data_IF_712406771459
#
_entry.id   IF_712406771459
#
_cell.length_a   1.000
_cell.length_b   1.000
_cell.length_c   1.000
_cell.angle_alpha   90.00
_cell.angle_beta   90.00
_cell.angle_gamma   90.00
#
_symmetry.space_group_name_H-M   'P 1'
#
loop_
_entity.id
_entity.type
_entity.pdbx_description
1 polymer ?
#
# COMPACT_ATOMS: atom_id res chain seq x y z
N UNK A 1 -9.28 -20.08 -9.89
CA UNK A 1 -9.53 -18.71 -10.75
C UNK A 1 -11.22 -18.12 -9.56
N UNK A 2 -11.18 -16.69 -9.79
CA UNK A 2 -11.81 -15.95 -9.20
C UNK A 2 -13.40 -16.36 -9.67
N UNK A 3 -14.13 -16.99 -9.36
CA UNK A 3 -15.09 -17.34 -9.84
C UNK A 3 -16.37 -16.57 -9.71
N UNK A 4 -16.36 -15.50 -9.02
CA UNK A 4 -17.25 -15.00 -9.11
C UNK A 4 -17.56 -13.56 -9.84
N UNK A 5 -16.53 -12.87 -10.72
CA UNK A 5 -16.96 -12.31 -11.20
C UNK A 5 -17.51 -12.23 -12.85
N UNK A 6 -18.42 -11.28 -13.39
CA UNK A 6 -19.13 -11.07 -14.45
C UNK A 6 -19.57 -9.80 -14.90
N UNK A 7 -19.68 -9.68 -16.14
CA UNK A 7 -19.73 -8.37 -16.56
C UNK A 7 -20.93 -7.70 -15.85
N UNK A 8 -21.83 -7.68 -14.70
CA UNK A 8 -22.77 -7.64 -14.43
C UNK A 8 -22.24 -7.54 -12.65
N UNK A 9 -21.43 -7.94 -12.24
CA UNK A 9 -21.06 -8.22 -10.83
C UNK A 9 -19.30 -8.18 -10.62
N UNK A 10 -19.17 -7.73 -9.66
CA UNK A 10 -17.20 -8.25 -9.05
C UNK A 10 -17.43 -8.25 -8.01
N UNK A 11 -16.65 -9.44 -7.15
CA UNK A 11 -16.57 -10.35 -5.96
C UNK A 11 -18.03 -10.02 -5.33
N UNK A 12 -19.19 -10.53 -6.15
CA UNK A 12 -20.16 -10.49 -5.69
C UNK A 12 -21.06 -9.69 -5.27
N UNK A 13 -20.72 -8.38 -5.64
CA UNK A 13 -20.60 -7.13 -5.88
C UNK A 13 -21.48 -6.49 -7.18
N UNK A 14 -22.91 -6.25 -7.51
CA UNK A 14 -23.38 -5.47 -8.41
C UNK A 14 -22.53 -4.62 -9.04
N UNK A 15 -22.34 -4.29 -10.23
CA UNK A 15 -21.48 -3.28 -10.98
C UNK A 15 -22.55 -2.36 -10.49
N UNK A 16 -23.96 -2.02 -10.59
CA UNK A 16 -25.13 -1.13 -10.20
C UNK A 16 -24.64 -0.09 -9.14
N UNK A 17 -24.59 -1.08 -8.28
CA UNK A 17 -23.85 -0.53 -6.85
C UNK A 17 -22.62 1.00 -6.73
N UNK A 18 -21.47 0.43 -8.12
CA UNK A 18 -20.45 0.93 -8.23
C UNK A 18 -20.80 2.83 -8.55
N UNK A 19 -21.65 1.90 -9.81
CA UNK A 19 -21.91 3.41 -10.83
C UNK A 19 -23.04 4.30 -10.09
N UNK A 20 -23.85 3.94 -9.92
CA UNK A 20 -25.18 4.82 -8.62
C UNK A 20 -24.57 5.64 -7.60
N UNK A 21 -23.10 4.79 -7.07
CA UNK A 21 -22.65 5.80 -6.45
C UNK A 21 -21.77 6.84 -6.85
N UNK A 22 -20.96 6.52 -8.39
CA UNK A 22 -20.64 7.38 -8.94
C UNK A 22 -21.03 8.31 -9.04
N UNK A 23 -22.49 7.97 -10.01
CA UNK A 23 -23.10 9.49 -9.98
C UNK A 23 -24.20 9.91 -9.10
N UNK A 24 -23.54 9.64 -7.45
CA UNK A 24 -24.22 10.86 -7.50
C UNK A 24 -23.00 11.59 -6.07
N UNK A 25 -21.91 11.69 -7.29
CA UNK A 25 -20.63 12.70 -7.09
C UNK A 25 -19.71 11.94 -6.06
N UNK A 26 -19.45 10.64 -5.42
CA UNK A 26 -19.01 10.26 -4.17
C UNK A 26 -18.03 9.22 -4.84
N UNK A 27 -16.93 9.26 -4.90
CA UNK A 27 -15.73 7.78 -5.09
C UNK A 27 -16.14 6.67 -5.12
N UNK A 28 -16.56 5.49 -5.51
CA UNK A 28 -16.78 4.15 -4.98
C UNK A 28 -15.82 3.37 -4.52
N UNK A 29 -15.51 2.88 -3.55
CA UNK A 29 -14.39 2.33 -2.89
C UNK A 29 -14.66 0.56 -3.28
N UNK A 30 -13.95 -0.20 -4.71
CA UNK A 30 -14.76 -1.03 -4.97
C UNK A 30 -13.47 -2.10 -4.37
N UNK A 31 -13.82 -3.07 -3.54
CA UNK A 31 -13.60 -4.39 -2.69
C UNK A 31 -13.25 -5.44 -3.86
N UNK A 32 -11.89 -5.81 -3.78
CA UNK A 32 -11.93 -7.16 -4.38
C UNK A 32 -11.63 -8.36 -3.01
N UNK A 33 -12.49 -9.37 -3.51
CA UNK A 33 -12.32 -10.58 -2.52
C UNK A 33 -10.89 -11.29 -2.33
N UNK A 34 -10.97 -12.03 -1.70
CA UNK A 34 -9.81 -13.06 -1.30
C UNK A 34 -9.00 -13.37 -2.30
N UNK A 35 -9.41 -14.02 -3.39
CA UNK A 35 -9.01 -14.82 -4.34
C UNK A 35 -8.11 -13.66 -5.21
N UNK A 36 -8.82 -12.72 -5.67
CA UNK A 36 -8.46 -11.66 -6.69
C UNK A 36 -7.09 -11.19 -5.69
N UNK A 37 -7.33 -11.15 -4.38
CA UNK A 37 -5.88 -10.15 -3.99
C UNK A 37 -4.81 -11.44 -4.02
N UNK A 38 -4.95 -12.96 -4.02
CA UNK A 38 -4.05 -13.72 -3.97
C UNK A 38 -3.95 -14.50 -5.15
N UNK A 39 -4.64 -14.26 -5.74
CA UNK A 39 -4.13 -14.12 -7.81
C UNK A 39 -2.79 -13.42 -8.06
N UNK A 40 -3.46 -12.08 -7.94
CA UNK A 40 -2.31 -10.70 -7.90
C UNK A 40 -0.85 -11.27 -6.95
N UNK A 41 -1.02 -11.73 -5.87
CA UNK A 41 -0.17 -12.24 -5.01
C UNK A 41 0.87 -13.22 -5.89
N UNK A 42 0.23 -14.07 -6.48
CA UNK A 42 1.05 -15.57 -6.93
C UNK A 42 1.20 -15.01 -8.15
N UNK A 43 0.90 -14.29 -8.90
CA UNK A 43 1.33 -13.66 -10.42
C UNK A 43 2.53 -12.55 -9.96
N UNK A 44 2.74 -11.68 -9.10
CA UNK A 44 4.12 -11.27 -8.73
C UNK A 44 5.43 -12.20 -8.31
N UNK A 45 4.66 -13.11 -7.38
CA UNK A 45 6.01 -14.32 -7.22
C UNK A 45 6.32 -14.97 -8.58
N UNK A 46 5.19 -15.93 -9.02
CA UNK A 46 5.60 -16.17 -10.39
C UNK A 46 6.57 -15.39 -11.37
N UNK A 47 6.55 -13.88 -11.90
CA UNK A 47 7.09 -13.00 -12.43
C UNK A 47 8.56 -12.73 -11.61
N UNK A 48 8.67 -12.83 -10.61
CA UNK A 48 9.84 -12.88 -9.60
C UNK A 48 10.90 -13.61 -10.01
N UNK A 49 10.11 -14.89 -9.26
CA UNK A 49 10.95 -16.31 -9.93
C UNK A 49 11.54 -16.71 -11.26
N UNK A 50 10.51 -16.27 -12.71
CA UNK A 50 11.08 -16.32 -13.63
C UNK A 50 11.81 -15.60 -14.37
N UNK A 51 11.89 -14.08 -13.83
CA UNK A 51 12.53 -13.32 -15.12
C UNK A 51 14.45 -13.07 -14.46
N UNK A 52 15.02 -13.19 -15.53
CA UNK A 52 16.10 -13.15 -15.17
C UNK A 52 16.60 -12.04 -15.72
N UNK A 53 15.78 -10.51 -15.52
CA UNK A 53 16.05 -8.93 -15.75
C UNK A 53 15.28 -8.69 -14.61
N UNK A 54 15.85 -8.76 -13.55
CA UNK A 54 15.05 -8.05 -12.51
C UNK A 54 15.45 -6.87 -12.16
N UNK A 55 14.16 -6.28 -11.84
CA UNK A 55 13.86 -4.39 -11.78
C UNK A 55 15.04 -3.93 -11.02
N UNK A 56 16.30 -3.51 -11.87
CA UNK A 56 17.16 -2.59 -11.16
C UNK A 56 16.83 -1.55 -10.36
N UNK A 57 15.58 -1.04 -10.84
CA UNK A 57 14.89 0.58 -10.30
C UNK A 57 14.66 0.28 -9.14
N UNK A 58 14.55 1.26 -8.52
CA UNK A 58 13.52 1.77 -6.97
C UNK A 58 12.22 1.58 -6.68
N UNK A 59 11.74 1.70 -8.16
CA UNK A 59 10.16 1.58 -7.92
C UNK A 59 9.61 0.27 -9.07
N UNK A 60 10.25 -1.10 -8.23
CA UNK A 60 9.24 -2.71 -8.42
C UNK A 60 7.70 -2.44 -8.53
N UNK A 61 6.89 -1.70 -7.75
CA UNK A 61 5.95 -1.76 -7.95
C UNK A 61 5.15 -0.79 -9.91
N UNK A 62 6.26 0.37 -9.81
CA UNK A 62 6.08 0.92 -11.58
C UNK A 62 6.17 -0.53 -12.63
N UNK A 63 7.43 -0.98 -12.20
CA UNK A 63 7.82 -2.08 -13.10
C UNK A 63 6.78 -2.82 -13.41
N UNK A 64 6.33 -3.77 -12.44
CA UNK A 64 4.88 -4.28 -12.31
C UNK A 64 3.95 -3.90 -12.93
N UNK A 65 2.96 -2.72 -12.78
CA UNK A 65 2.03 -2.16 -13.42
C UNK A 65 2.14 -1.93 -15.18
N UNK A 66 3.78 -1.34 -15.70
CA UNK A 66 3.74 -1.19 -16.84
C UNK A 66 4.52 -2.27 -17.92
N UNK A 67 4.20 -4.10 -16.69
CA UNK A 67 4.29 -5.15 -17.28
C UNK A 67 3.14 -5.27 -18.19
N UNK A 68 2.47 -4.73 -19.22
CA UNK A 68 1.51 -5.08 -19.95
C UNK A 68 0.82 -6.40 -20.39
N UNK A 69 1.97 -7.80 -20.67
CA UNK A 69 1.57 -9.36 -20.55
C UNK A 69 1.40 -9.48 -19.35
N UNK A 70 2.03 -9.37 -18.00
CA UNK A 70 1.54 -9.61 -17.22
C UNK A 70 0.09 -9.36 -16.60
N UNK A 71 -0.08 -7.69 -16.48
CA UNK A 71 -1.95 -7.05 -16.42
C UNK A 71 -2.45 -7.53 -17.31
N UNK A 72 -2.47 -7.70 -18.33
CA UNK A 72 -3.22 -8.88 -19.29
C UNK A 72 -3.72 -10.08 -18.79
N UNK A 73 -2.60 -10.65 -18.09
CA UNK A 73 -2.72 -12.67 -17.51
C UNK A 73 -3.57 -12.54 -16.58
N UNK A 74 -3.12 -11.43 -15.58
CA UNK A 74 -3.51 -11.33 -14.57
C UNK A 74 -5.24 -10.89 -14.31
N UNK A 75 -5.71 -9.92 -15.74
CA UNK A 75 -6.88 -9.67 -15.57
C UNK A 75 -7.78 -10.66 -15.85
N UNK A 76 -7.40 -11.06 -16.71
CA UNK A 76 -8.20 -12.65 -17.22
C UNK A 76 -8.05 -14.02 -15.89
N UNK A 77 -7.00 -13.81 -15.10
CA UNK A 77 -7.03 -15.12 -13.96
C UNK A 77 -8.07 -14.54 -13.10
N UNK A 78 -8.11 -12.84 -13.16
CA UNK A 78 -9.28 -12.65 -12.42
C UNK A 78 -10.35 -12.55 -12.79
N UNK A 79 -10.49 -12.73 -13.43
CA UNK A 79 -12.25 -12.33 -14.81
C UNK A 79 -12.63 -10.99 -14.59
N UNK A 80 -11.74 -9.88 -15.02
CA UNK A 80 -12.45 -8.96 -15.10
C UNK A 80 -12.11 -8.11 -16.32
N UNK A 81 -11.88 -8.54 -17.32
CA UNK A 81 -11.67 -8.03 -18.92
C UNK A 81 -12.92 -8.54 -19.67
N UNK A 82 -14.52 -7.95 -18.66
CA UNK A 82 -15.40 -7.21 -19.45
C UNK A 82 -15.94 -6.03 -19.93
N UNK A 83 -14.79 -4.77 -19.96
CA UNK A 83 -14.98 -3.65 -20.41
C UNK A 83 -15.93 -3.53 -22.14
N UNK A 84 -15.23 -4.46 -22.73
CA UNK A 84 -16.10 -4.70 -23.98
C UNK A 84 -18.01 -4.88 -24.11
N UNK A 85 -18.08 -5.41 -23.18
CA UNK A 85 -19.24 -5.90 -22.60
C UNK A 85 -20.03 -4.85 -21.74
N UNK A 86 -19.48 -4.07 -20.75
CA UNK A 86 -20.24 -3.08 -20.29
C UNK A 86 -20.89 -2.24 -21.06
N UNK A 87 -22.32 -1.87 -20.71
CA UNK A 87 -22.69 -0.51 -21.53
C UNK A 87 -22.41 0.56 -21.03
N UNK A 88 -22.42 0.03 -19.57
CA UNK A 88 -22.36 1.78 -18.79
C UNK A 88 -20.80 2.32 -18.90
N UNK A 89 -19.82 1.40 -18.93
CA UNK A 89 -18.41 2.12 -18.71
C UNK A 89 -17.88 1.43 -17.32
N UNK A 90 -18.72 1.21 -16.35
CA UNK A 90 -18.24 1.20 -15.15
C UNK A 90 -17.48 0.49 -14.81
N UNK A 91 -16.93 -1.52 -15.97
CA UNK A 91 -15.45 -1.56 -15.31
C UNK A 91 -14.58 -0.64 -16.45
N UNK A 92 -14.48 -0.15 -17.19
CA UNK A 92 -13.43 0.80 -17.89
C UNK A 92 -13.15 1.91 -17.15
N UNK A 93 -14.11 2.24 -16.39
CA UNK A 93 -13.88 3.95 -15.25
C UNK A 93 -13.97 3.64 -14.19
N UNK A 94 -14.35 2.36 -13.92
CA UNK A 94 -14.36 2.19 -12.29
C UNK A 94 -13.63 1.01 -11.59
N UNK A 95 -14.11 0.17 -12.22
CA UNK A 95 -13.39 -1.33 -11.62
C UNK A 95 -11.88 -1.51 -12.08
N UNK A 96 -11.44 -1.56 -13.53
CA UNK A 96 -10.14 -1.40 -13.87
C UNK A 96 -9.07 -0.28 -13.35
N UNK A 97 -8.94 0.66 -13.14
CA UNK A 97 -8.34 1.34 -12.58
C UNK A 97 -8.83 1.05 -11.08
N UNK A 98 -9.66 1.10 -10.19
CA UNK A 98 -9.51 0.45 -8.99
C UNK A 98 -8.97 -0.79 -8.80
N UNK A 99 -8.69 -1.25 -9.80
CA UNK A 99 -7.87 -3.37 -9.81
C UNK A 99 -6.58 -2.97 -9.60
N UNK A 100 -6.16 -1.63 -10.76
CA UNK A 100 -4.57 -1.29 -10.92
C UNK A 100 -4.13 -0.91 -9.71
N UNK A 101 -4.97 -0.20 -8.99
CA UNK A 101 -4.44 0.75 -7.74
C UNK A 101 -4.51 -0.38 -6.66
N UNK A 102 -5.41 -1.84 -6.74
CA UNK A 102 -4.96 -2.76 -5.55
C UNK A 102 -4.26 -3.44 -6.11
N UNK A 103 -3.38 -3.53 -7.12
CA UNK A 103 -2.47 -4.65 -7.36
C UNK A 103 -1.09 -3.46 -6.86
N UNK A 104 -1.19 -2.42 -7.21
CA UNK A 104 0.05 -1.28 -6.62
C UNK A 104 -0.01 -1.41 -5.07
N UNK A 105 -1.39 -1.92 -4.31
CA UNK A 105 -1.60 -1.12 -2.93
C UNK A 105 -1.06 -2.51 -2.39
N UNK A 106 -0.64 -4.00 -3.38
CA UNK A 106 -0.55 -5.31 -3.13
C UNK A 106 0.83 -5.02 -2.77
N UNK A 107 1.55 -5.03 -3.51
CA UNK A 107 2.86 -4.98 -4.59
C UNK A 107 3.61 -3.75 -3.22
N UNK A 108 2.77 -2.99 -2.41
CA UNK A 108 3.96 -1.87 -1.77
C UNK A 108 3.46 -2.74 -0.15
N UNK A 109 2.56 -3.62 0.03
CA UNK A 109 2.42 -4.57 0.92
C UNK A 109 3.04 -5.56 1.52
N UNK A 110 3.01 -6.16 0.46
CA UNK A 110 4.20 -7.52 0.40
C UNK A 110 5.41 -6.79 0.57
N UNK A 111 5.86 -6.04 -0.02
CA UNK A 111 7.34 -5.52 0.51
C UNK A 111 7.60 -4.89 2.06
N UNK A 112 6.49 -4.07 2.42
CA UNK A 112 6.30 -3.45 3.86
C UNK A 112 6.52 -5.03 4.38
N UNK A 113 5.64 -5.79 4.40
CA UNK A 113 5.72 -6.82 5.09
C UNK A 113 6.89 -8.19 5.31
N UNK A 114 7.87 -7.64 4.44
CA UNK A 114 9.01 -7.95 4.15
C UNK A 114 9.00 -9.48 3.25
N UNK A 115 7.65 -9.94 2.69
CA UNK A 115 7.74 -10.90 2.13
C UNK A 115 8.34 -10.70 0.27
N UNK A 116 8.27 -9.95 -0.44
CA UNK A 116 9.21 -9.57 -1.13
C UNK A 116 10.52 -8.23 -0.64
N UNK A 117 11.78 -8.95 -0.95
CA UNK A 117 12.68 -8.07 -0.43
C UNK A 117 13.71 -8.30 -1.53
N UNK A 118 14.57 -6.53 -1.65
CA UNK A 118 15.61 -6.29 -2.78
C UNK A 118 17.02 -6.54 -1.88
N UNK A 119 17.47 -7.64 -2.68
CA UNK A 119 18.69 -8.20 -2.38
C UNK A 119 19.62 -7.27 -3.71
N UNK A 120 20.92 -7.26 -3.43
CA UNK A 120 21.95 -6.65 -4.36
C UNK A 120 21.60 -5.84 -5.61
N UNK A 121 21.26 -6.53 -6.76
CA UNK A 121 20.36 -6.42 -8.37
C UNK A 121 19.60 -7.04 -8.54
N UNK A 122 18.21 -7.44 -7.33
CA UNK A 122 17.35 -8.85 -7.20
C UNK A 122 16.43 -8.44 -6.76
N UNK A 123 15.28 -8.59 -7.24
CA UNK A 123 13.89 -8.86 -6.12
C UNK A 123 13.71 -10.32 -5.40
N UNK A 124 13.76 -10.86 -4.31
CA UNK A 124 13.53 -11.85 -4.08
C UNK A 124 12.43 -12.29 -3.54
N UNK A 125 12.08 -13.31 -3.01
CA UNK A 125 11.06 -13.27 -2.23
C UNK A 125 11.15 -15.02 -0.99
N UNK A 126 11.01 -14.50 0.41
CA UNK A 126 11.44 -15.28 1.21
C UNK A 126 10.89 -16.38 1.11
N UNK A 127 11.44 -17.69 1.46
CA UNK A 127 11.74 -19.00 1.11
C UNK A 127 10.29 -19.82 1.97
N UNK A 128 9.62 -19.22 2.63
CA UNK A 128 8.46 -19.11 4.12
C UNK A 128 7.47 -19.12 2.93
N UNK A 129 7.57 -18.09 2.15
CA UNK A 129 6.26 -17.66 1.52
C UNK A 129 5.58 -18.80 0.01
N UNK A 130 5.19 -19.77 0.05
CA UNK A 130 5.20 -20.86 -0.79
C UNK A 130 3.62 -21.08 -0.56
N UNK A 131 2.71 -20.49 -1.98
CA UNK A 131 1.10 -20.45 -1.73
C UNK A 131 1.12 -21.58 -2.81
N UNK A 132 0.06 -22.33 -2.45
CA UNK A 132 -0.56 -23.30 -3.53
C UNK A 132 -1.54 -22.96 -4.60
N UNK A 133 -2.58 -21.82 -3.43
CA UNK A 133 -3.71 -21.31 -4.43
C UNK A 133 -3.62 -19.76 -4.31
N UNK A 134 -4.51 -18.98 -5.08
CA UNK A 134 -4.88 -17.86 -5.25
C UNK A 134 -5.79 -17.70 -3.66
N UNK A 135 -6.68 -18.37 -3.05
CA UNK A 135 -7.22 -18.55 -1.85
C UNK A 135 -6.42 -18.32 -0.78
N UNK A 136 -5.46 -19.61 -0.70
CA UNK A 136 -4.09 -19.27 0.57
C UNK A 136 -3.41 -17.95 0.38
N UNK A 137 -2.77 -17.84 -0.86
CA UNK A 137 -2.35 -16.79 -0.66
C UNK A 137 -2.96 -15.62 -0.03
N UNK A 138 -4.28 -15.10 -0.65
CA UNK A 138 -5.50 -13.96 -0.67
C UNK A 138 -5.41 -14.12 1.02
N UNK A 139 -5.94 -15.36 1.88
CA UNK A 139 -6.32 -15.77 3.17
C UNK A 139 -4.82 -14.92 4.18
N UNK A 140 -3.90 -15.89 3.70
CA UNK A 140 -2.83 -15.34 4.29
C UNK A 140 -2.18 -13.87 4.37
N UNK A 141 -2.80 -13.25 3.29
CA UNK A 141 -2.63 -11.62 3.05
C UNK A 141 -3.37 -10.57 3.91
N UNK A 142 -5.12 -11.30 4.42
CA UNK A 142 -6.03 -10.74 4.98
C UNK A 142 -4.99 -10.57 6.32
N UNK A 143 -4.91 -12.20 7.08
CA UNK A 143 -4.21 -12.38 8.10
C UNK A 143 -2.88 -11.39 8.37
N UNK A 144 -1.97 -11.17 7.79
CA UNK A 144 -0.53 -10.37 7.64
C UNK A 144 -1.38 -8.96 7.39
N UNK A 145 -2.57 -8.70 6.69
CA UNK A 145 -2.69 -6.90 7.20
C UNK A 145 -3.01 -6.46 8.35
N UNK A 146 -3.86 -8.11 8.89
CA UNK A 146 -4.56 -7.53 10.32
C UNK A 146 -3.46 -7.75 11.36
N UNK A 147 -2.46 -8.67 11.61
CA UNK A 147 -1.32 -8.33 12.69
C UNK A 147 -0.77 -6.99 11.97
N UNK A 148 -0.50 -6.68 11.00
CA UNK A 148 0.28 -5.35 10.62
C UNK A 148 -0.46 -4.12 11.14
N UNK A 149 -1.69 -4.16 11.18
CA UNK A 149 -2.44 -3.30 11.87
C UNK A 149 -2.67 -3.01 13.27
N UNK A 150 -2.70 -4.43 14.09
CA UNK A 150 -2.58 -4.63 15.40
C UNK A 150 -1.31 -4.19 15.86
N UNK A 151 0.31 -4.43 15.05
CA UNK A 151 1.43 -3.51 14.90
C UNK A 151 1.49 -2.25 14.71
N UNK A 152 1.27 -1.63 14.13
CA UNK A 152 0.77 -0.35 14.29
C UNK A 152 0.15 0.42 15.27
N UNK A 153 -1.00 -0.11 15.29
CA UNK A 153 -2.01 0.51 16.53
C UNK A 153 -1.02 0.26 17.93
N UNK A 154 -0.35 -0.98 18.39
CA UNK A 154 0.59 -0.86 19.12
C UNK A 154 1.66 0.07 19.25
N UNK A 155 2.59 0.52 17.80
CA UNK A 155 3.26 1.34 18.08
C UNK A 155 3.15 2.59 18.31
N UNK A 156 1.44 2.94 17.73
CA UNK A 156 1.19 4.19 18.05
C UNK A 156 1.19 4.57 19.22
N UNK A 157 -0.02 3.77 20.40
CA UNK A 157 0.10 3.21 21.29
C UNK A 157 1.08 3.22 22.16
N UNK A 158 2.71 2.72 21.91
CA UNK A 158 3.42 2.96 22.20
C UNK A 158 4.47 4.26 22.43
N UNK A 159 4.52 4.80 21.25
CA UNK A 159 4.97 6.28 20.56
C UNK A 159 3.87 7.21 21.86
N UNK A 160 2.95 6.99 22.09
CA UNK A 160 2.27 8.29 22.59
C UNK A 160 2.58 8.28 24.35
N UNK A 161 3.04 7.69 25.26
CA UNK A 161 3.83 7.98 26.65
C UNK A 161 4.97 8.44 26.21
N UNK A 162 5.70 8.58 25.25
CA UNK A 162 6.92 8.85 24.76
C UNK A 162 6.85 10.68 24.38
N UNK A 163 5.51 10.60 23.77
CA UNK A 163 5.58 12.24 22.79
C UNK A 163 4.65 12.68 24.21
N UNK A 164 4.28 12.19 25.15
CA UNK A 164 3.34 12.76 26.30
C UNK A 164 4.51 13.06 26.68
N UNK A 165 5.62 12.24 27.43
CA UNK A 165 7.01 12.11 28.44
C UNK A 165 7.73 13.93 27.65
N UNK A 166 8.27 13.86 26.38
CA UNK A 166 8.59 14.96 25.61
C UNK A 166 8.08 16.32 25.94
N UNK A 167 6.35 16.16 25.62
CA UNK A 167 5.38 17.55 26.16
C UNK A 167 5.42 17.67 27.47
N UNK A 168 5.33 16.72 28.52
CA UNK A 168 5.50 17.36 29.80
C UNK A 168 7.03 17.76 30.05
N UNK A 169 8.14 17.21 29.72
CA UNK A 169 9.97 18.07 29.78
C UNK A 169 9.20 19.18 28.75
N UNK A 170 9.02 19.43 27.51
CA UNK A 170 8.86 20.68 27.34
C UNK A 170 7.85 21.53 28.18
N UNK A 171 6.88 21.18 28.67
CA UNK A 171 6.00 22.20 29.38
C UNK A 171 6.76 22.47 31.11
N UNK A 172 7.68 21.43 31.38
CA UNK A 172 8.36 21.79 32.58
C UNK A 172 9.71 22.35 32.58
N UNK A 173 10.11 22.82 31.08
CA UNK A 173 11.06 23.49 30.90
C UNK A 173 10.64 24.87 30.48
N UNK A 174 9.61 25.49 29.88
CA UNK A 174 8.64 26.46 29.83
C UNK A 174 8.25 27.31 31.18
N UNK A 175 7.81 25.95 32.32
CA UNK A 175 7.52 26.70 33.66
C UNK A 175 9.16 26.93 34.29
N UNK A 176 10.15 26.71 34.22
CA UNK A 176 11.06 27.37 34.59
C UNK A 176 11.53 28.36 33.78
N UNK A 177 10.96 29.69 33.94
CA UNK A 177 11.55 30.57 33.46
C UNK A 177 13.21 30.98 33.97
N UNK A 178 13.26 31.47 32.33
CA UNK A 178 14.80 31.49 31.70
C UNK A 178 15.60 31.40 32.39
N UNK A 179 16.16 30.54 32.89
CA UNK A 179 17.44 30.48 33.48
C UNK A 179 19.08 31.31 32.74
N UNK A 180 20.05 32.27 33.99
CA UNK A 180 20.87 33.19 33.60
C UNK A 180 21.78 32.39 32.05
N UNK A 181 21.52 31.47 31.68
CA UNK A 181 22.11 30.61 30.48
C UNK A 181 21.86 30.91 29.47
N UNK A 182 20.42 31.43 29.27
CA UNK A 182 19.47 32.01 28.17
C UNK A 182 19.53 33.16 27.63
N UNK A 183 19.86 33.92 28.89
CA UNK A 183 20.18 35.41 28.99
C UNK A 183 22.00 35.36 27.98
N UNK A 184 22.48 34.52 27.96
CA UNK A 184 23.75 34.52 28.16
C UNK A 184 24.19 33.86 27.02
N UNK A 185 23.54 32.99 26.54
CA UNK A 185 23.06 32.75 24.57
C UNK A 185 22.12 33.77 23.68
N UNK A 186 21.78 34.27 23.99
CA UNK A 186 20.50 35.84 23.27
C UNK A 186 21.92 36.70 23.27
N UNK A 187 22.53 36.88 24.26
CA UNK A 187 23.83 38.03 24.01
C UNK A 187 24.39 37.83 23.51
N UNK A 188 24.53 36.16 22.90
CA UNK A 188 26.30 35.88 22.16
C UNK A 188 25.42 36.44 20.48
N UNK A 189 24.32 35.62 20.44
CA UNK A 189 24.04 35.74 18.69
C UNK A 189 23.76 37.25 19.04
N UNK A 190 23.27 37.74 19.67
CA UNK A 190 22.98 39.25 19.05
C UNK A 190 24.28 39.74 18.83
N UNK A 191 25.03 39.89 19.34
CA UNK A 191 26.66 40.19 19.12
C UNK A 191 27.24 39.86 17.56
N UNK A 192 26.40 38.55 17.67
CA UNK A 192 27.23 37.55 16.28
C UNK A 192 26.48 38.28 14.65
N UNK A 193 25.06 39.28 15.40
CA UNK A 193 24.45 39.49 14.09
C UNK A 193 25.22 41.14 13.75
N UNK A 194 25.34 42.04 14.99
CA UNK A 194 26.19 43.33 14.65
C UNK A 194 27.80 43.32 13.77
N UNK A 195 28.24 42.07 14.12
CA UNK A 195 29.66 41.81 13.50
C UNK A 195 29.56 41.34 11.62
N UNK A 196 28.50 41.32 11.36
CA UNK A 196 28.06 41.04 10.08
C UNK A 196 27.61 42.07 9.41
N UNK A 197 27.39 43.33 8.96
CA UNK A 197 27.04 44.25 9.04
C UNK A 197 28.72 45.31 8.49
#
# INVERSE_FOLDING_TARGET
MCKSNSPSQVCGVALTTYTSKASTGTKPTVIFCTSIRGAIILAIFDRINHHFNNPRSASFAEEILHDRPLMNKLRRQCNIDFQWRDKTGGYADLIIPAWKKTVKWILRKVVQMGVVKKEADSWVIGSEYLFQSPEEAGDWFNQALKALQSRLGTKIQDLTPELERLSLEHNNLQKKGPSKTMKTLEARIMRRRQLRH
#
